data_IF_710920239312
#
_entry.id   IF_710920239312
#
_cell.length_a   1.000
_cell.length_b   1.000
_cell.length_c   1.000
_cell.angle_alpha   90.00
_cell.angle_beta   90.00
_cell.angle_gamma   90.00
#
_symmetry.space_group_name_H-M   'P 1'
#
loop_
_entity.id
_entity.type
_entity.pdbx_description
1 polymer ?
#
# COMPACT_ATOMS: atom_id res chain seq x y z
N UNK A 1 13.51 67.86 -5.77
CA UNK A 1 12.75 67.46 -4.51
C UNK A 1 11.70 67.79 -4.68
N UNK A 2 10.76 68.14 -5.54
CA UNK A 2 9.21 68.35 -5.40
C UNK A 2 8.64 67.41 -6.04
N UNK A 3 9.21 65.84 -6.67
CA UNK A 3 8.46 64.71 -7.30
C UNK A 3 7.90 63.89 -5.91
N UNK A 4 8.74 63.84 -4.79
CA UNK A 4 8.24 62.36 -3.74
C UNK A 4 7.08 63.31 -2.51
N UNK A 5 6.57 64.34 -2.73
CA UNK A 5 5.54 64.83 -2.48
C UNK A 5 4.36 64.29 -3.56
N UNK A 6 4.34 64.67 -4.73
CA UNK A 6 3.00 64.88 -5.43
C UNK A 6 2.94 63.14 -5.71
N UNK A 7 3.64 61.97 -5.45
CA UNK A 7 3.72 60.79 -5.62
C UNK A 7 2.97 60.19 -4.35
N UNK A 8 3.45 60.67 -3.08
CA UNK A 8 2.23 60.39 -1.62
C UNK A 8 1.48 60.99 -1.98
N UNK A 9 0.82 61.82 -2.30
CA UNK A 9 -0.48 62.33 -2.36
C UNK A 9 -1.59 61.44 -3.11
N UNK A 10 -0.86 61.11 -4.71
CA UNK A 10 -1.53 60.17 -5.39
C UNK A 10 -1.88 58.52 -4.95
N UNK A 11 -0.67 58.47 -4.38
CA UNK A 11 -0.84 57.17 -3.48
C UNK A 11 -1.66 56.72 -2.71
N UNK A 12 -2.11 57.97 -1.70
CA UNK A 12 -2.99 58.35 -0.02
C UNK A 12 -4.37 57.77 -0.91
N UNK A 13 -5.04 58.92 -2.11
CA UNK A 13 -6.26 58.77 -2.70
C UNK A 13 -5.97 57.90 -3.52
N UNK A 14 -5.61 57.16 -4.11
CA UNK A 14 -5.50 55.74 -4.48
C UNK A 14 -5.88 54.76 -3.81
N UNK A 15 -5.54 55.04 -2.11
CA UNK A 15 -5.65 53.79 -0.91
C UNK A 15 -7.34 54.17 -0.67
N UNK A 16 -7.37 55.51 -0.60
CA UNK A 16 -8.20 56.08 -0.09
C UNK A 16 -9.96 55.40 -1.36
N UNK A 17 -9.49 55.32 -2.01
CA UNK A 17 -10.60 54.89 -3.37
C UNK A 17 -10.73 52.89 -2.48
N UNK A 18 -9.67 53.08 -2.66
CA UNK A 18 -9.58 51.28 -2.53
C UNK A 18 -10.07 50.93 -1.06
N UNK A 19 -10.40 51.36 -0.43
CA UNK A 19 -10.89 51.58 1.40
C UNK A 19 -12.38 51.77 1.58
N UNK A 20 -12.69 52.66 0.42
CA UNK A 20 -13.77 53.17 -0.18
C UNK A 20 -14.63 52.12 -0.60
N UNK A 21 -14.18 51.16 -1.21
CA UNK A 21 -14.50 50.00 -2.27
C UNK A 21 -14.79 49.00 -1.42
N UNK A 22 -13.65 48.39 -0.60
CA UNK A 22 -13.92 47.27 0.51
C UNK A 22 -14.99 47.25 1.34
N UNK A 23 -14.70 48.52 1.84
CA UNK A 23 -15.64 49.32 2.76
C UNK A 23 -17.50 49.49 2.18
N UNK A 24 -17.22 49.57 1.33
CA UNK A 24 -18.95 49.46 0.63
C UNK A 24 -19.41 47.88 -0.12
N UNK A 25 -18.12 46.84 -0.09
CA UNK A 25 -18.61 45.64 -0.16
C UNK A 25 -18.85 44.58 0.68
N UNK A 26 -18.13 45.54 1.73
CA UNK A 26 -18.33 44.92 3.22
C UNK A 26 -20.05 45.27 3.69
N UNK A 27 -20.09 46.44 3.22
CA UNK A 27 -21.70 46.66 3.52
C UNK A 27 -22.60 45.73 2.68
N UNK A 28 -22.57 46.09 1.54
CA UNK A 28 -22.88 44.95 0.80
C UNK A 28 -23.00 43.07 1.14
N UNK A 29 -22.35 42.57 1.74
CA UNK A 29 -22.14 41.50 2.25
C UNK A 29 -23.16 41.35 3.45
N UNK A 30 -22.90 41.98 4.33
CA UNK A 30 -24.13 42.49 5.25
C UNK A 30 -25.19 42.22 5.24
N UNK A 31 -25.72 43.03 4.11
CA UNK A 31 -27.32 43.40 4.12
C UNK A 31 -27.55 41.73 3.57
N UNK A 32 -26.33 40.96 2.31
CA UNK A 32 -26.95 39.90 1.44
C UNK A 32 -27.26 38.67 2.75
N UNK A 33 -26.09 38.84 3.65
CA UNK A 33 -25.67 37.62 4.39
C UNK A 33 -27.63 38.05 5.78
N UNK A 34 -27.76 39.19 6.24
CA UNK A 34 -29.05 39.49 6.89
C UNK A 34 -30.31 38.66 5.99
N UNK A 35 -30.65 39.38 5.09
CA UNK A 35 -31.65 38.71 3.97
C UNK A 35 -31.84 37.20 3.85
N UNK A 36 -30.54 36.75 3.88
CA UNK A 36 -30.23 34.88 3.67
C UNK A 36 -30.58 34.85 4.77
N UNK A 37 -30.34 35.16 6.24
CA UNK A 37 -30.75 34.48 7.70
C UNK A 37 -32.58 34.75 7.60
N UNK A 38 -33.00 35.92 6.79
CA UNK A 38 -34.23 35.68 7.22
C UNK A 38 -34.89 34.53 6.07
N UNK A 39 -34.74 34.30 4.92
CA UNK A 39 -35.20 33.66 4.16
C UNK A 39 -35.29 32.28 4.28
N UNK A 40 -33.70 32.06 4.93
CA UNK A 40 -33.86 30.38 5.60
C UNK A 40 -34.64 30.34 6.77
N UNK A 41 -34.84 31.15 7.68
CA UNK A 41 -35.52 31.34 8.43
C UNK A 41 -37.22 30.85 8.53
N UNK A 42 -37.76 31.39 7.73
CA UNK A 42 -38.54 31.09 6.63
C UNK A 42 -38.88 29.89 6.51
N UNK A 43 -38.15 29.47 5.44
CA UNK A 43 -37.70 28.00 5.29
C UNK A 43 -37.75 26.95 6.22
N UNK A 44 -37.31 27.38 7.29
CA UNK A 44 -36.42 26.15 8.32
C UNK A 44 -38.44 25.79 8.77
N UNK A 45 -39.27 27.29 9.08
CA UNK A 45 -40.69 26.70 9.68
C UNK A 45 -41.12 25.40 8.63
N UNK A 46 -41.35 25.57 7.25
CA UNK A 46 -41.56 24.49 6.75
C UNK A 46 -41.02 23.41 6.91
N UNK A 47 -39.56 23.50 6.82
CA UNK A 47 -38.41 22.03 6.83
C UNK A 47 -38.90 21.70 8.37
N UNK A 48 -39.25 22.25 9.55
CA UNK A 48 -39.91 21.52 10.60
C UNK A 48 -40.96 20.95 10.73
N UNK A 49 -41.93 21.85 9.71
CA UNK A 49 -43.45 21.05 9.84
C UNK A 49 -43.10 19.61 9.05
N UNK A 50 -42.53 19.69 7.91
CA UNK A 50 -42.40 18.33 6.88
C UNK A 50 -41.41 17.51 7.65
N UNK A 51 -40.20 17.56 8.20
CA UNK A 51 -39.26 16.58 8.94
C UNK A 51 -39.59 16.47 10.59
N UNK A 52 -40.00 17.45 11.01
CA UNK A 52 -39.85 17.75 13.22
C UNK A 52 -38.83 18.24 13.44
N UNK A 53 -38.78 18.57 14.21
CA UNK A 53 -37.29 19.40 15.25
C UNK A 53 -36.06 18.82 15.33
N UNK A 54 -36.04 17.38 15.32
CA UNK A 54 -34.54 16.43 15.34
C UNK A 54 -34.01 17.09 13.87
N UNK A 55 -34.76 16.51 12.90
CA UNK A 55 -34.15 16.85 11.71
C UNK A 55 -33.52 17.93 11.40
N UNK A 56 -34.14 19.19 11.78
CA UNK A 56 -33.89 20.70 11.60
C UNK A 56 -33.16 21.08 12.21
N UNK A 57 -32.25 20.45 13.75
CA UNK A 57 -31.86 20.99 14.26
C UNK A 57 -30.64 21.43 14.09
N UNK A 58 -29.90 20.97 13.18
CA UNK A 58 -28.57 21.48 12.36
C UNK A 58 -28.36 22.69 11.67
N UNK A 59 -29.53 23.07 11.22
CA UNK A 59 -30.05 24.28 10.52
C UNK A 59 -30.05 25.24 11.21
N UNK A 60 -31.12 24.76 12.44
CA UNK A 60 -31.34 26.10 13.59
C UNK A 60 -30.31 26.24 14.56
N UNK A 61 -29.10 25.41 14.98
CA UNK A 61 -27.83 25.64 15.60
C UNK A 61 -27.06 26.38 14.17
N UNK A 62 -27.36 26.16 12.88
CA UNK A 62 -26.25 27.29 12.46
C UNK A 62 -26.92 28.68 12.29
N UNK A 63 -28.14 29.09 12.48
CA UNK A 63 -28.73 30.47 11.94
C UNK A 63 -28.50 30.78 13.60
N UNK A 64 -28.36 30.13 14.60
CA UNK A 64 -27.72 31.05 16.10
C UNK A 64 -26.79 31.70 16.03
N UNK A 65 -25.48 30.63 15.16
CA UNK A 65 -24.33 30.65 15.08
C UNK A 65 -24.07 32.00 14.29
N UNK A 66 -25.09 31.59 12.89
CA UNK A 66 -24.54 33.00 12.00
C UNK A 66 -25.29 34.22 12.86
N UNK A 67 -26.15 34.16 13.23
CA UNK A 67 -26.77 35.57 14.12
C UNK A 67 -25.90 35.91 14.85
N UNK A 68 -25.23 35.38 15.60
CA UNK A 68 -24.20 35.94 16.95
C UNK A 68 -22.99 36.19 15.79
N UNK A 69 -22.50 35.59 15.30
CA UNK A 69 -21.62 35.92 14.58
C UNK A 69 -21.72 37.81 13.69
N UNK A 70 -22.80 37.21 12.92
CA UNK A 70 -22.93 38.92 12.50
C UNK A 70 -22.87 39.72 13.05
N UNK A 71 -23.88 39.45 14.79
CA UNK A 71 -23.40 40.79 15.54
C UNK A 71 -22.11 41.55 15.64
N UNK A 72 -21.45 40.71 15.65
CA UNK A 72 -19.64 40.87 15.47
C UNK A 72 -19.44 41.44 14.15
N UNK A 73 -19.83 41.41 13.19
CA UNK A 73 -20.08 42.02 11.80
C UNK A 73 -20.45 43.49 11.76
N UNK A 74 -21.82 43.84 11.98
CA UNK A 74 -22.87 44.70 12.65
C UNK A 74 -21.88 45.77 14.02
N UNK A 75 -21.27 45.34 14.36
CA UNK A 75 -20.70 46.31 15.63
C UNK A 75 -19.48 46.60 14.82
N UNK A 76 -18.40 45.86 14.01
CA UNK A 76 -17.55 46.48 13.16
C UNK A 76 -18.07 47.34 12.38
N UNK A 77 -19.16 47.36 11.33
CA UNK A 77 -19.44 48.14 10.55
C UNK A 77 -20.00 49.48 11.12
N UNK A 78 -20.62 49.51 13.14
CA UNK A 78 -20.79 50.23 13.30
C UNK A 78 -19.55 51.33 13.66
N UNK A 79 -18.51 50.60 13.89
CA UNK A 79 -17.39 51.47 14.03
C UNK A 79 -16.94 51.84 13.26
N UNK A 80 -16.99 51.40 11.85
CA UNK A 80 -16.97 51.99 10.36
C UNK A 80 -17.79 53.71 10.18
N UNK A 81 -18.48 53.78 10.81
CA UNK A 81 -19.21 54.40 10.53
C UNK A 81 -19.72 55.64 11.49
N UNK A 82 -18.60 55.61 13.00
CA UNK A 82 -18.65 56.10 13.67
C UNK A 82 -18.35 58.09 13.59
N UNK A 83 -18.18 58.67 14.93
CA UNK A 83 -17.65 59.70 14.58
C UNK A 83 -16.36 59.91 14.60
N UNK A 84 -15.69 58.78 15.06
CA UNK A 84 -14.14 59.16 15.26
C UNK A 84 -13.41 58.22 13.62
N UNK A 85 -12.44 59.16 12.76
CA UNK A 85 -12.01 58.71 11.81
C UNK A 85 -11.14 57.70 11.94
N UNK A 86 -11.27 55.90 11.37
CA UNK A 86 -10.07 55.73 11.20
C UNK A 86 -9.44 55.70 10.47
N UNK A 87 -7.79 54.94 10.51
CA UNK A 87 -6.87 54.60 9.68
C UNK A 87 -7.49 53.86 8.55
N UNK A 88 -6.66 54.18 7.70
CA UNK A 88 -6.22 53.04 6.64
C UNK A 88 -6.24 51.65 6.37
N UNK A 89 -5.53 51.17 7.74
CA UNK A 89 -5.27 50.13 7.97
C UNK A 89 -6.33 49.37 9.00
N UNK A 90 -7.17 50.47 9.79
CA UNK A 90 -8.36 49.95 10.39
C UNK A 90 -9.44 49.59 9.35
N UNK A 91 -9.74 50.46 8.44
CA UNK A 91 -11.06 50.33 7.72
C UNK A 91 -10.79 49.20 6.87
N UNK A 92 -9.34 48.55 6.40
CA UNK A 92 -9.25 47.31 5.29
C UNK A 92 -9.74 46.47 6.35
N UNK A 93 -8.83 46.13 7.73
CA UNK A 93 -8.70 45.26 8.62
C UNK A 93 -10.33 44.58 9.32
N UNK A 94 -11.00 46.05 9.61
CA UNK A 94 -12.50 45.62 9.94
C UNK A 94 -13.11 44.95 8.71
N UNK A 95 -13.10 46.30 7.43
CA UNK A 95 -13.78 45.88 6.43
C UNK A 95 -13.91 44.69 5.63
N UNK A 96 -12.28 43.65 5.90
CA UNK A 96 -11.91 42.57 5.45
C UNK A 96 -12.29 41.32 6.25
N UNK A 97 -12.64 41.66 7.91
CA UNK A 97 -13.13 40.55 9.18
C UNK A 97 -14.52 40.25 8.97
N UNK A 98 -15.40 41.78 8.42
CA UNK A 98 -16.80 41.52 8.11
C UNK A 98 -17.16 40.80 6.66
N UNK A 99 -16.61 40.82 5.63
CA UNK A 99 -16.21 40.23 4.73
C UNK A 99 -16.47 38.58 5.19
N UNK A 100 -15.40 38.57 5.91
CA UNK A 100 -14.91 36.88 6.28
C UNK A 100 -16.37 36.43 6.71
N UNK A 101 -16.61 36.94 7.79
CA UNK A 101 -17.69 36.65 8.92
C UNK A 101 -19.14 36.28 7.86
N UNK A 102 -19.48 37.05 6.74
CA UNK A 102 -20.43 37.32 6.02
C UNK A 102 -20.39 35.79 4.99
N UNK A 103 -19.33 35.58 4.16
CA UNK A 103 -18.34 34.56 3.65
C UNK A 103 -19.06 33.28 4.30
N UNK A 104 -18.48 33.43 5.24
CA UNK A 104 -18.61 32.30 6.29
C UNK A 104 -19.70 31.76 6.89
N UNK A 105 -20.63 32.40 7.00
CA UNK A 105 -22.17 32.87 7.04
C UNK A 105 -23.23 32.17 5.91
N UNK A 106 -22.77 32.89 4.62
CA UNK A 106 -23.41 32.23 3.73
C UNK A 106 -22.92 30.21 3.25
N UNK A 107 -21.33 30.38 3.49
CA UNK A 107 -20.86 29.12 3.04
C UNK A 107 -22.03 28.12 3.72
N UNK A 108 -21.90 28.45 5.65
CA UNK A 108 -22.65 27.44 6.44
C UNK A 108 -24.09 27.17 5.71
N UNK A 109 -24.80 28.65 5.81
CA UNK A 109 -26.17 28.23 5.35
C UNK A 109 -26.25 27.36 4.17
N UNK A 110 -25.61 27.82 3.11
CA UNK A 110 -25.88 26.83 1.92
C UNK A 110 -25.20 25.59 2.25
N UNK A 111 -24.26 25.13 2.82
CA UNK A 111 -24.16 23.63 3.05
C UNK A 111 -25.14 23.04 3.85
N UNK A 112 -25.75 23.80 4.79
CA UNK A 112 -26.92 23.16 5.57
C UNK A 112 -28.17 23.37 4.91
N UNK A 113 -28.26 23.69 4.21
CA UNK A 113 -29.76 24.35 3.15
C UNK A 113 -29.58 22.76 2.49
N UNK A 114 -28.42 22.78 1.23
CA UNK A 114 -28.54 21.77 0.60
C UNK A 114 -28.16 20.45 1.23
N UNK A 115 -27.54 19.84 2.75
CA UNK A 115 -28.14 18.71 3.54
C UNK A 115 -29.90 18.53 3.72
N UNK A 116 -30.54 19.60 3.88
CA UNK A 116 -32.05 19.24 4.22
C UNK A 116 -32.54 19.23 2.81
N UNK A 117 -31.98 19.80 1.65
CA UNK A 117 -33.16 19.37 -0.01
C UNK A 117 -33.04 17.89 0.59
N UNK A 118 -32.64 16.65 0.07
CA UNK A 118 -32.83 15.84 0.10
C UNK A 118 -34.03 15.28 0.99
N UNK A 119 -33.52 15.41 2.09
CA UNK A 119 -34.66 15.13 3.56
C UNK A 119 -36.04 15.37 3.05
N UNK A 120 -35.87 16.63 2.73
CA UNK A 120 -37.25 17.43 2.51
C UNK A 120 -38.00 16.68 1.30
N UNK A 121 -37.52 16.35 0.29
CA UNK A 121 -38.29 15.63 -1.27
C UNK A 121 -38.49 14.45 -0.69
N UNK A 122 -37.55 13.67 0.51
CA UNK A 122 -37.83 12.35 0.80
C UNK A 122 -39.33 12.60 1.40
N UNK A 123 -39.59 13.44 2.26
CA UNK A 123 -40.81 13.48 3.03
C UNK A 123 -42.07 13.71 2.22
N UNK A 124 -42.10 14.47 0.86
CA UNK A 124 -42.77 15.33 0.25
C UNK A 124 -43.44 13.70 -0.76
N UNK A 125 -42.37 13.07 -0.81
CA UNK A 125 -42.64 11.54 -1.70
C UNK A 125 -42.88 10.83 -1.03
N UNK A 126 -42.99 10.61 0.40
CA UNK A 126 -43.30 9.89 1.33
C UNK A 126 -44.90 8.55 1.22
N UNK A 127 -46.02 9.66 0.24
CA UNK A 127 -46.72 8.67 -0.66
C UNK A 127 -46.67 7.75 -1.33
N UNK A 128 -46.00 8.26 -2.03
CA UNK A 128 -45.74 7.38 -2.85
C UNK A 128 -44.41 6.46 -3.10
N UNK A 129 -43.50 6.91 -2.07
CA UNK A 129 -42.37 5.69 -1.33
C UNK A 129 -43.60 5.04 -0.82
N UNK A 130 -44.20 5.04 0.36
CA UNK A 130 -44.77 4.10 0.79
C UNK A 130 -45.51 3.06 -0.58
N UNK A 131 -46.38 3.91 -1.53
CA UNK A 131 -47.17 2.97 -2.49
C UNK A 131 -46.14 1.76 -3.08
N UNK A 132 -44.64 2.11 -3.61
CA UNK A 132 -44.00 1.77 -3.96
C UNK A 132 -43.14 0.39 -3.06
N UNK A 133 -43.31 0.38 -1.83
CA UNK A 133 -42.99 -0.43 -0.83
C UNK A 133 -44.07 -1.42 -0.95
N UNK A 134 -45.63 -1.01 -0.99
CA UNK A 134 -46.57 -2.20 -0.99
C UNK A 134 -46.73 -3.04 -2.01
N UNK A 135 -46.44 -2.08 -3.29
CA UNK A 135 -45.95 -2.95 -4.97
C UNK A 135 -44.95 -4.00 -4.54
N UNK A 136 -43.70 -3.31 -4.18
CA UNK A 136 -42.82 -4.61 -3.93
C UNK A 136 -42.91 -5.59 -3.25
N UNK A 137 -42.90 -5.20 -1.82
CA UNK A 137 -43.57 -6.62 -1.33
C UNK A 137 -44.54 -7.50 -1.89
N UNK A 138 -45.84 -7.04 -2.51
CA UNK A 138 -46.69 -7.97 -2.95
C UNK A 138 -45.56 -8.87 -4.27
N UNK A 139 -44.67 -7.92 -5.04
CA UNK A 139 -44.17 -8.42 -5.73
C UNK A 139 -43.34 -9.46 -5.41
N UNK A 140 -42.25 -9.24 -4.58
CA UNK A 140 -41.19 -10.01 -3.71
C UNK A 140 -41.94 -11.18 -2.83
N UNK A 141 -42.72 -10.93 -2.75
CA UNK A 141 -44.05 -12.22 -1.95
C UNK A 141 -44.30 -13.66 -2.62
N UNK A 142 -45.02 -13.07 -4.35
CA UNK A 142 -44.88 -13.89 -5.64
C UNK A 142 -44.25 -14.50 -6.02
N UNK A 143 -42.87 -14.06 -5.62
CA UNK A 143 -41.70 -14.95 -5.74
C UNK A 143 -40.97 -16.13 -4.62
N UNK A 144 -41.56 -15.76 -3.11
CA UNK A 144 -41.16 -16.43 -2.44
C UNK A 144 -41.21 -17.98 -2.64
N UNK A 145 -42.32 -18.46 -3.52
CA UNK A 145 -42.85 -20.11 -3.29
C UNK A 145 -41.37 -20.32 -4.35
N UNK A 146 -41.40 -19.67 -5.09
CA UNK A 146 -39.98 -19.87 -6.65
C UNK A 146 -38.74 -19.99 -5.50
N UNK A 147 -38.49 -19.08 -4.74
CA UNK A 147 -37.01 -18.95 -4.24
C UNK A 147 -37.11 -20.52 -3.12
N UNK A 148 -38.17 -21.08 -2.53
CA UNK A 148 -38.69 -22.01 -2.01
C UNK A 148 -37.46 -22.91 -2.57
N UNK A 149 -39.11 -23.73 -3.67
CA UNK A 149 -38.53 -24.82 -4.48
C UNK A 149 -37.14 -24.42 -5.43
N UNK A 150 -36.47 -23.64 -5.25
CA UNK A 150 -35.07 -23.16 -5.39
C UNK A 150 -34.06 -23.66 -4.38
N UNK A 151 -34.16 -23.86 -3.66
CA UNK A 151 -33.54 -23.94 -2.08
C UNK A 151 -33.78 -25.50 -2.26
N UNK A 152 -34.91 -26.04 -2.16
CA UNK A 152 -35.52 -27.33 -2.11
C UNK A 152 -34.35 -27.79 -3.11
N UNK A 153 -34.33 -27.70 -3.95
CA UNK A 153 -33.84 -28.31 -5.58
C UNK A 153 -32.28 -28.33 -5.77
N UNK A 154 -31.42 -27.23 -4.41
CA UNK A 154 -30.07 -27.13 -4.22
C UNK A 154 -29.56 -28.11 -3.13
N UNK A 155 -30.59 -28.36 -2.35
CA UNK A 155 -30.43 -29.13 -1.59
C UNK A 155 -30.21 -30.61 -1.90
N UNK A 156 -30.85 -31.23 -2.93
CA UNK A 156 -30.57 -32.61 -3.46
C UNK A 156 -29.12 -32.53 -4.37
N UNK A 157 -28.69 -31.23 -3.95
CA UNK A 157 -27.04 -31.28 -5.37
C UNK A 157 -26.23 -31.01 -4.46
N UNK A 158 -26.40 -30.65 -3.45
CA UNK A 158 -25.02 -29.62 -2.96
C UNK A 158 -24.94 -30.17 -1.30
N UNK A 159 -24.06 -29.72 -0.78
CA UNK A 159 -24.14 -29.85 0.92
C UNK A 159 -24.55 -29.02 1.50
N UNK A 160 -25.35 -29.48 3.32
CA UNK A 160 -25.58 -28.20 4.04
C UNK A 160 -24.37 -27.01 4.16
N UNK A 161 -22.97 -27.44 4.11
CA UNK A 161 -22.23 -26.40 4.46
C UNK A 161 -21.86 -25.21 3.20
N UNK A 162 -22.07 -26.27 2.10
CA UNK A 162 -22.78 -25.17 0.81
C UNK A 162 -23.62 -24.15 0.61
N UNK A 163 -24.37 -24.93 1.51
CA UNK A 163 -26.23 -23.98 1.05
C UNK A 163 -25.87 -22.67 2.66
N UNK A 164 -24.94 -23.15 3.70
CA UNK A 164 -25.39 -22.24 5.11
C UNK A 164 -25.82 -20.94 4.41
N UNK A 165 -24.86 -19.96 3.40
CA UNK A 165 -25.19 -19.07 3.09
C UNK A 165 -26.60 -18.41 2.43
N UNK A 166 -27.56 -19.84 1.93
CA UNK A 166 -28.63 -19.47 1.28
C UNK A 166 -29.64 -20.13 1.84
N UNK A 167 -29.29 -21.27 2.46
CA UNK A 167 -30.68 -22.12 3.11
C UNK A 167 -31.81 -21.16 4.10
N UNK A 168 -31.22 -19.98 4.75
CA UNK A 168 -32.32 -19.32 5.46
C UNK A 168 -32.84 -17.96 4.82
N UNK A 169 -32.78 -17.68 3.79
CA UNK A 169 -33.14 -16.94 2.76
C UNK A 169 -34.42 -16.43 2.93
N UNK A 170 -35.37 -17.32 2.26
CA UNK A 170 -36.86 -17.48 2.27
C UNK A 170 -37.46 -17.46 3.13
N UNK A 171 -36.84 -17.64 4.36
CA UNK A 171 -37.79 -17.09 5.84
C UNK A 171 -37.47 -15.95 5.95
N UNK A 172 -36.00 -15.61 6.04
CA UNK A 172 -35.69 -14.09 6.49
C UNK A 172 -36.27 -13.15 5.41
N UNK A 173 -36.20 -13.22 4.29
CA UNK A 173 -36.85 -12.46 3.09
C UNK A 173 -38.33 -12.18 3.56
N UNK A 174 -39.11 -13.50 4.01
CA UNK A 174 -40.58 -13.49 4.31
C UNK A 174 -40.72 -12.17 5.59
N UNK A 175 -40.12 -12.76 6.44
CA UNK A 175 -40.26 -12.04 7.73
C UNK A 175 -39.78 -10.54 7.49
N UNK A 176 -38.23 -10.23 6.74
CA UNK A 176 -38.42 -9.01 6.28
C UNK A 176 -39.55 -7.79 5.46
N UNK A 177 -40.18 -8.93 4.32
CA UNK A 177 -41.50 -8.25 3.84
C UNK A 177 -42.66 -7.61 4.75
N UNK A 178 -42.87 -8.77 5.48
CA UNK A 178 -43.82 -8.80 6.67
C UNK A 178 -43.77 -7.66 7.41
N UNK A 179 -42.08 -7.55 8.14
CA UNK A 179 -42.03 -6.14 8.64
C UNK A 179 -41.83 -4.57 7.85
N UNK A 180 -41.38 -4.67 6.72
CA UNK A 180 -41.75 -3.98 5.49
C UNK A 180 -43.31 -3.02 5.48
N UNK A 181 -44.23 -4.00 5.32
CA UNK A 181 -45.34 -3.54 5.15
C UNK A 181 -45.80 -3.00 6.16
N UNK A 182 -45.45 -3.54 7.70
CA UNK A 182 -46.06 -2.95 8.79
C UNK A 182 -44.94 -1.74 8.64
N UNK A 183 -44.27 -1.37 8.28
CA UNK A 183 -43.21 -0.59 8.94
C UNK A 183 -43.69 0.60 7.97
N UNK A 184 -44.31 0.45 6.37
CA UNK A 184 -45.00 1.50 5.63
C UNK A 184 -46.38 2.05 6.44
N UNK A 185 -47.14 0.63 7.12
CA UNK A 185 -48.29 1.47 7.52
C UNK A 185 -47.85 2.13 9.06
N UNK A 186 -47.48 2.05 9.55
CA UNK A 186 -46.76 2.96 10.74
C UNK A 186 -46.53 3.98 9.89
N UNK A 187 -45.98 3.92 9.22
CA UNK A 187 -45.43 5.50 8.54
C UNK A 187 -46.82 6.51 8.02
N UNK A 188 -47.65 5.74 7.28
CA UNK A 188 -48.80 6.10 7.03
C UNK A 188 -49.64 6.61 8.10
N UNK A 189 -49.92 5.94 8.98
CA UNK A 189 -50.24 6.52 10.29
C UNK A 189 -49.85 7.49 11.08
N UNK A 190 -48.30 7.03 11.73
CA UNK A 190 -47.58 8.50 12.07
C UNK A 190 -47.61 10.03 11.24
N UNK A 191 -47.57 9.85 9.89
CA UNK A 191 -47.86 10.82 9.28
C UNK A 191 -49.07 11.58 9.52
N UNK A 192 -50.18 10.85 9.38
CA UNK A 192 -51.60 11.48 9.52
C UNK A 192 -51.88 11.75 11.10
N UNK A 193 -50.82 11.24 11.94
CA UNK A 193 -50.91 12.18 13.19
C UNK A 193 -49.99 13.10 13.66
N UNK A 194 -49.20 13.80 12.25
CA UNK A 194 -48.54 14.88 12.59
C UNK A 194 -47.26 14.69 12.78
N UNK A 195 -46.58 13.16 13.25
CA UNK A 195 -45.95 12.38 13.83
C UNK A 195 -44.47 12.35 12.77
N UNK A 196 -43.86 12.79 12.27
CA UNK A 196 -42.83 13.23 10.79
C UNK A 196 -41.78 12.53 11.29
N UNK A 197 -40.96 12.56 12.09
CA UNK A 197 -39.93 11.93 12.74
C UNK A 197 -40.08 10.94 12.82
N UNK A 198 -41.07 9.77 13.56
CA UNK A 198 -41.40 8.78 13.58
C UNK A 198 -41.78 8.10 12.29
N UNK A 199 -42.63 8.53 12.07
CA UNK A 199 -43.30 8.45 9.89
C UNK A 199 -41.86 8.33 9.29
N UNK A 200 -41.11 9.05 9.46
CA UNK A 200 -39.62 9.17 8.61
C UNK A 200 -39.00 7.74 8.90
N UNK A 201 -38.82 7.85 10.41
CA UNK A 201 -37.83 6.67 10.58
C UNK A 201 -38.44 5.20 10.38
N UNK A 202 -39.72 4.76 10.48
CA UNK A 202 -40.66 4.05 9.71
C UNK A 202 -40.45 3.53 8.37
N UNK A 203 -40.60 4.70 7.66
CA UNK A 203 -40.50 4.31 5.92
C UNK A 203 -39.01 3.83 5.98
N UNK A 204 -37.56 4.57 6.59
CA UNK A 204 -36.48 4.71 6.10
C UNK A 204 -36.52 2.67 6.41
N UNK A 205 -36.78 2.23 7.63
CA UNK A 205 -36.64 1.02 7.91
C UNK A 205 -37.25 0.25 6.98
N UNK A 206 -38.68 0.55 6.29
CA UNK A 206 -39.32 -0.35 5.60
C UNK A 206 -38.89 -0.18 4.16
N UNK A 207 -38.00 0.83 3.59
CA UNK A 207 -37.36 0.55 2.61
C UNK A 207 -35.92 -0.48 2.56
N UNK A 208 -35.42 -0.23 3.80
CA UNK A 208 -34.35 -1.05 3.84
C UNK A 208 -34.34 -2.64 4.50
N UNK A 209 -35.85 -2.90 5.06
CA UNK A 209 -36.36 -4.52 4.73
C UNK A 209 -36.70 -4.96 3.43
N UNK A 210 -37.16 -3.89 2.21
CA UNK A 210 -37.42 -4.31 1.24
C UNK A 210 -35.94 -5.12 0.47
N UNK A 211 -35.39 -3.36 0.55
CA UNK A 211 -34.29 -3.53 0.05
C UNK A 211 -33.10 -5.23 -0.06
N UNK A 212 -33.31 -6.09 1.78
CA UNK A 212 -32.40 -6.66 1.85
C UNK A 212 -33.46 -7.82 1.75
N UNK A 213 -34.65 -8.22 1.78
CA UNK A 213 -35.13 -9.39 1.09
C UNK A 213 -35.21 -9.64 -0.58
N UNK A 214 -35.02 -7.94 -0.84
CA UNK A 214 -34.31 -8.53 -2.39
C UNK A 214 -33.46 -8.93 -2.70
N UNK A 215 -32.56 -8.43 -2.11
CA UNK A 215 -30.94 -9.47 -2.12
C UNK A 215 -30.83 -10.60 -1.79
N UNK A 216 -31.29 -11.27 -0.61
CA UNK A 216 -31.94 -12.30 -0.01
C UNK A 216 -31.95 -13.09 -1.37
N UNK A 217 -33.48 -12.95 -1.80
CA UNK A 217 -33.62 -13.85 -2.83
C UNK A 217 -33.02 -13.34 -4.04
N UNK A 218 -32.58 -12.34 -4.28
CA UNK A 218 -31.19 -12.89 -5.45
C UNK A 218 -30.19 -13.30 -5.62
N UNK A 219 -29.68 -13.31 -4.43
CA UNK A 219 -28.37 -14.60 -3.77
C UNK A 219 -28.73 -15.55 -3.87
N UNK A 220 -30.21 -16.41 -3.49
CA UNK A 220 -30.69 -17.51 -4.35
C UNK A 220 -30.32 -17.56 -5.75
N UNK A 221 -31.26 -16.80 -6.79
CA UNK A 221 -31.34 -16.87 -7.33
C UNK A 221 -29.62 -17.01 -8.56
N UNK A 222 -28.70 -16.47 -8.38
CA UNK A 222 -27.41 -16.88 -8.23
C UNK A 222 -26.45 -17.71 -7.88
N UNK A 223 -27.02 -17.96 -6.79
CA UNK A 223 -26.47 -19.24 -6.20
C UNK A 223 -26.15 -20.35 -7.42
N UNK A 224 -27.11 -20.88 -7.73
CA UNK A 224 -26.77 -22.07 -8.92
C UNK A 224 -25.92 -21.42 -9.86
N UNK A 225 -26.10 -20.42 -10.65
CA UNK A 225 -24.82 -19.80 -11.47
C UNK A 225 -23.31 -19.95 -10.74
N UNK A 226 -23.35 -19.58 -9.96
CA UNK A 226 -21.90 -19.49 -9.00
C UNK A 226 -21.43 -21.33 -9.08
N UNK A 227 -22.06 -21.42 -8.23
CA UNK A 227 -22.28 -22.98 -8.08
C UNK A 227 -21.81 -23.71 -8.61
N UNK A 228 -22.57 -23.67 -10.14
CA UNK A 228 -21.90 -24.30 -11.88
C UNK A 228 -20.54 -23.73 -12.13
N UNK A 229 -20.49 -22.09 -11.69
CA UNK A 229 -18.85 -22.48 -12.53
C UNK A 229 -17.90 -22.39 -11.41
N UNK A 230 -18.08 -22.85 -9.81
CA UNK A 230 -17.13 -23.09 -8.79
C UNK A 230 -16.88 -24.71 -9.65
N UNK A 231 -18.13 -25.36 -10.27
CA UNK A 231 -17.70 -26.99 -10.08
C UNK A 231 -17.21 -26.89 -11.55
N UNK A 232 -17.15 -26.49 -13.02
CA UNK A 232 -16.06 -25.92 -14.30
C UNK A 232 -15.14 -26.02 -14.10
N UNK A 233 -14.71 -24.81 -12.86
CA UNK A 233 -14.19 -24.21 -12.54
C UNK A 233 -12.63 -25.13 -11.78
N UNK A 234 -13.17 -26.05 -11.07
CA UNK A 234 -12.85 -27.05 -10.36
C UNK A 234 -12.23 -28.27 -11.13
N UNK A 235 -13.10 -28.07 -12.36
CA UNK A 235 -12.57 -29.65 -13.06
C UNK A 235 -11.35 -28.75 -13.82
N UNK A 236 -11.22 -28.04 -14.47
CA UNK A 236 -9.85 -27.00 -14.68
C UNK A 236 -8.89 -27.08 -13.50
N UNK A 237 -9.06 -26.94 -12.86
CA UNK A 237 -7.89 -26.49 -12.16
C UNK A 237 -7.30 -28.20 -11.18
N UNK A 238 -8.28 -29.33 -11.58
CA UNK A 238 -7.69 -30.65 -11.21
C UNK A 238 -7.50 -31.58 -12.17
N UNK A 239 -7.27 -30.73 -13.57
CA UNK A 239 -6.26 -30.87 -14.33
C UNK A 239 -5.25 -30.37 -14.27
N UNK A 240 -5.06 -29.21 -14.61
CA UNK A 240 -3.64 -28.13 -14.02
C UNK A 240 -2.87 -28.55 -12.53
N UNK A 241 -3.48 -28.58 -11.70
CA UNK A 241 -2.30 -29.42 -10.90
C UNK A 241 -1.98 -30.78 -11.07
N UNK A 242 -2.86 -31.84 -11.61
CA UNK A 242 -1.85 -32.85 -12.16
C UNK A 242 -0.91 -32.92 -12.99
N UNK A 243 -0.85 -31.85 -13.77
CA UNK A 243 -0.27 -31.37 -14.81
C UNK A 243 0.93 -30.60 -14.00
N UNK A 244 0.83 -29.81 -12.74
CA UNK A 244 1.69 -28.97 -11.88
C UNK A 244 3.04 -30.08 -11.12
N UNK A 245 1.91 -31.02 -10.34
CA UNK A 245 2.22 -32.01 -9.80
C UNK A 245 3.26 -32.84 -10.67
N UNK A 246 3.18 -33.57 -11.70
CA UNK A 246 3.76 -33.84 -12.83
C UNK A 246 4.96 -33.46 -13.22
N UNK A 247 5.34 -31.66 -13.21
CA UNK A 247 6.07 -31.04 -13.50
C UNK A 247 7.33 -30.73 -12.18
N UNK A 248 6.28 -30.37 -11.13
CA UNK A 248 7.12 -30.88 -9.68
C UNK A 248 8.25 -31.50 -9.77
N UNK A 249 7.83 -32.64 -9.92
CA UNK A 249 9.20 -34.21 -9.51
C UNK A 249 9.87 -33.93 -10.00
N UNK A 250 10.72 -32.90 -11.04
CA UNK A 250 11.78 -32.10 -11.25
C UNK A 250 12.35 -31.98 -9.90
N UNK A 251 12.11 -31.26 -9.28
CA UNK A 251 12.65 -30.19 -8.09
C UNK A 251 11.86 -31.03 -6.39
N UNK A 252 11.57 -32.43 -7.04
CA UNK A 252 10.66 -33.01 -5.60
C UNK A 252 12.17 -33.18 -4.56
N UNK A 253 13.18 -33.00 -4.94
CA UNK A 253 14.01 -33.68 -3.82
C UNK A 253 14.33 -32.37 -2.78
N UNK A 254 13.62 -31.30 -2.89
CA UNK A 254 13.70 -30.22 -2.16
C UNK A 254 12.28 -30.70 -1.37
N UNK A 255 12.25 -30.82 0.24
CA UNK A 255 12.10 -30.98 1.19
C UNK A 255 10.33 -30.03 1.30
N UNK A 256 10.30 -28.90 1.29
CA UNK A 256 8.84 -27.95 1.03
C UNK A 256 8.46 -28.41 -0.12
N UNK A 257 9.27 -28.55 -1.22
CA UNK A 257 8.09 -28.98 -2.93
C UNK A 257 7.90 -30.47 -1.94
N UNK A 258 8.39 -31.30 -2.03
CA UNK A 258 7.66 -32.83 -1.37
C UNK A 258 6.59 -32.39 -0.63
N UNK A 259 6.57 -31.77 0.02
CA UNK A 259 5.62 -31.29 1.64
C UNK A 259 4.46 -30.47 0.58
N UNK A 260 4.47 -29.43 0.02
CA UNK A 260 3.05 -29.08 -0.85
C UNK A 260 3.43 -30.03 -1.93
N UNK A 261 3.48 -30.65 -2.53
CA UNK A 261 2.83 -31.85 -3.36
C UNK A 261 2.39 -32.58 -2.90
N UNK A 262 2.45 -33.20 -1.55
CA UNK A 262 1.69 -33.85 -1.07
C UNK A 262 1.01 -33.76 -0.42
N UNK A 263 0.47 -32.55 0.08
CA UNK A 263 -0.50 -31.44 0.46
C UNK A 263 -1.64 -31.85 -0.91
N UNK A 264 -1.06 -31.23 -1.95
CA UNK A 264 -2.11 -31.14 -2.92
C UNK A 264 -2.60 -32.38 -3.70
N UNK A 265 -1.27 -33.47 -3.55
CA UNK A 265 -1.92 -35.24 -3.79
C UNK A 265 -3.09 -35.46 -2.67
N UNK A 266 -3.01 -35.28 -1.69
CA UNK A 266 -4.08 -35.65 -0.50
C UNK A 266 -5.18 -34.01 -0.26
N UNK A 267 -5.85 -33.38 -1.40
CA UNK A 267 -6.73 -32.43 -1.74
C UNK A 267 -7.52 -33.08 -3.15
N UNK A 268 -6.89 -33.47 -3.94
CA UNK A 268 -7.35 -34.14 -4.87
C UNK A 268 -7.80 -35.46 -4.63
N UNK A 269 -7.04 -36.09 -3.64
CA UNK A 269 -7.87 -37.57 -3.11
C UNK A 269 -8.57 -37.33 -2.82
N UNK A 270 -9.04 -35.58 -1.79
CA UNK A 270 -10.41 -35.53 -1.07
C UNK A 270 -11.55 -34.85 -2.01
N UNK A 271 -11.67 -35.00 -2.93
CA UNK A 271 -12.37 -34.43 -3.84
C UNK A 271 -13.58 -35.41 -3.69
N UNK A 272 -14.64 -34.98 -3.26
CA UNK A 272 -16.25 -35.61 -3.26
C UNK A 272 -15.98 -36.60 -4.98
N UNK A 273 -16.72 -38.14 -4.71
CA UNK A 273 -16.87 -38.76 -5.60
C UNK A 273 -18.41 -37.88 -6.38
N UNK A 274 -18.39 -38.08 -8.10
CA UNK A 274 -19.49 -37.76 -8.48
C UNK A 274 -20.81 -38.69 -8.04
N UNK A 275 -21.91 -37.62 -7.80
CA UNK A 275 -23.04 -37.92 -7.46
C UNK A 275 -23.10 -38.26 -6.01
N UNK A 276 -22.30 -37.06 -4.87
CA UNK A 276 -22.59 -36.98 -3.64
C UNK A 276 -22.63 -35.88 -3.70
N UNK A 277 -23.66 -35.44 -2.38
CA UNK A 277 -23.82 -34.07 -1.97
C UNK A 277 -22.21 -33.28 -1.82
N UNK A 278 -21.76 -32.09 -2.51
CA UNK A 278 -20.19 -31.24 -2.81
C UNK A 278 -20.48 -29.90 -2.63
N UNK A 279 -19.46 -29.65 -1.86
CA UNK A 279 -19.31 -28.19 -1.04
C UNK A 279 -18.06 -27.91 -2.74
N UNK A 280 -18.59 -27.59 -3.76
CA UNK A 280 -17.32 -27.03 -5.12
C UNK A 280 -17.02 -25.67 -4.62
N UNK A 281 -17.43 -24.89 -3.86
CA UNK A 281 -16.77 -23.76 -3.32
C UNK A 281 -15.57 -23.79 -2.53
N UNK A 282 -15.51 -24.72 -1.26
CA UNK A 282 -14.73 -25.16 -0.30
C UNK A 282 -14.16 -25.85 -1.05
N UNK A 283 -14.38 -26.97 -1.88
CA UNK A 283 -13.47 -28.06 -2.97
C UNK A 283 -12.53 -27.26 -3.46
N UNK A 284 -12.65 -25.68 -4.43
CA UNK A 284 -11.71 -25.33 -5.04
C UNK A 284 -11.31 -24.11 -4.52
N UNK A 285 -11.52 -23.51 -2.83
CA UNK A 285 -10.68 -23.15 -2.09
C UNK A 285 -9.32 -23.84 -1.75
N UNK A 286 -9.93 -25.10 -0.88
CA UNK A 286 -8.52 -26.02 -0.39
C UNK A 286 -7.89 -26.04 -1.65
N UNK A 287 -8.19 -26.33 -3.06
CA UNK A 287 -7.22 -26.68 -4.53
C UNK A 287 -6.36 -26.04 -4.58
N UNK A 288 -7.14 -24.43 -4.92
CA UNK A 288 -6.35 -23.22 -5.41
C UNK A 288 -5.13 -22.80 -3.93
N UNK A 289 -5.42 -22.88 -2.68
CA UNK A 289 -4.80 -22.97 -1.97
C UNK A 289 -3.55 -24.31 -2.03
N UNK A 290 -3.67 -25.09 -1.96
CA UNK A 290 -2.62 -26.22 -2.07
C UNK A 290 -1.74 -26.01 -3.59
N UNK A 291 -2.46 -25.70 -4.45
CA UNK A 291 -1.79 -25.16 -5.95
C UNK A 291 -0.85 -23.39 -5.73
N UNK A 292 -1.30 -22.88 -5.24
CA UNK A 292 -0.51 -21.65 -4.99
C UNK A 292 0.52 -21.90 -3.75
N UNK A 293 0.42 -22.86 -2.84
CA UNK A 293 1.72 -23.37 -1.82
C UNK A 293 2.51 -24.40 -2.86
N UNK A 294 2.24 -24.91 -3.91
CA UNK A 294 3.20 -25.48 -4.79
C UNK A 294 3.96 -24.70 -5.43
N UNK A 295 3.08 -23.95 -6.17
CA UNK A 295 3.70 -22.55 -7.37
C UNK A 295 4.46 -21.54 -6.56
N UNK A 296 4.66 -21.57 -5.45
CA UNK A 296 5.47 -20.82 -4.36
C UNK A 296 6.68 -21.75 -3.91
N UNK A 297 6.52 -22.94 -3.74
CA UNK A 297 7.69 -23.80 -2.94
C UNK A 297 8.62 -24.25 -4.47
N UNK A 298 7.74 -24.42 -5.54
CA UNK A 298 8.52 -24.14 -7.06
C UNK A 298 9.41 -23.39 -6.94
N UNK A 299 9.35 -22.56 -7.15
CA UNK A 299 9.53 -21.15 -7.56
C UNK A 299 10.87 -20.98 -6.80
N UNK A 300 10.93 -21.11 -5.61
CA UNK A 300 11.76 -20.88 -4.49
C UNK A 300 12.65 -21.63 -4.60
N UNK A 301 12.36 -22.94 -5.06
CA UNK A 301 13.16 -24.04 -5.23
C UNK A 301 14.24 -23.55 -6.38
N UNK A 302 13.40 -23.21 -7.91
CA UNK A 302 13.98 -23.34 -9.23
C UNK A 302 14.96 -21.63 -8.86
N UNK A 303 14.73 -21.02 -7.68
CA UNK A 303 15.51 -19.73 -7.70
C UNK A 303 16.67 -19.96 -7.13
N UNK A 304 16.82 -20.90 -5.96
CA UNK A 304 18.04 -21.50 -5.25
C UNK A 304 18.41 -22.18 -6.25
N UNK A 305 18.18 -23.05 -7.18
CA UNK A 305 18.76 -23.67 -8.23
C UNK A 305 19.54 -22.91 -9.38
N UNK A 306 18.71 -22.09 -9.77
CA UNK A 306 19.52 -20.95 -10.62
C UNK A 306 20.56 -19.87 -9.84
N UNK A 307 20.45 -19.37 -8.69
CA UNK A 307 21.36 -18.82 -7.46
C UNK A 307 21.90 -19.35 -6.72
N UNK A 308 22.66 -20.59 -6.97
CA UNK A 308 23.27 -21.19 -5.86
C UNK A 308 23.84 -20.56 -4.84
N UNK A 309 23.73 -20.91 -3.39
CA UNK A 309 24.38 -20.38 -2.21
C UNK A 309 25.68 -20.78 -2.19
N UNK A 310 26.59 -19.80 -2.50
CA UNK A 310 28.33 -19.84 -1.89
C UNK A 310 28.47 -20.63 -0.57
N UNK A 311 29.26 -21.77 -0.63
CA UNK A 311 29.18 -22.39 0.50
C UNK A 311 29.99 -21.74 1.43
N UNK A 312 29.71 -21.96 2.62
CA UNK A 312 30.38 -21.02 3.83
C UNK A 312 31.90 -21.06 3.78
N UNK A 313 32.44 -22.40 3.47
CA UNK A 313 33.63 -22.89 3.53
C UNK A 313 34.38 -22.47 2.86
N UNK A 314 33.73 -21.82 1.12
CA UNK A 314 34.44 -20.75 0.11
C UNK A 314 35.11 -19.47 0.97
N UNK A 315 33.86 -19.30 1.24
CA UNK A 315 34.22 -17.71 1.95
C UNK A 315 34.85 -18.01 3.17
N UNK A 316 35.02 -18.87 3.84
CA UNK A 316 35.95 -19.10 5.04
C UNK A 316 37.56 -19.35 4.58
N UNK A 317 37.91 -19.93 3.09
CA UNK A 317 39.11 -20.27 2.53
C UNK A 317 39.60 -19.23 1.93
N UNK A 318 38.39 -18.02 1.97
CA UNK A 318 38.97 -16.86 0.54
C UNK A 318 39.69 -15.91 1.81
N UNK A 319 38.70 -15.79 3.12
CA UNK A 319 39.85 -15.26 4.44
C UNK A 319 40.71 -15.05 4.98
N UNK A 320 41.04 -16.61 4.97
CA UNK A 320 41.73 -17.02 5.33
C UNK A 320 43.06 -17.09 4.38
N UNK A 321 42.37 -17.07 3.19
CA UNK A 321 43.71 -16.69 1.96
C UNK A 321 44.34 -15.21 2.02
N UNK A 322 43.39 -14.70 2.02
CA UNK A 322 43.48 -12.72 2.68
C UNK A 322 44.42 -12.87 3.32
N UNK A 323 44.22 -13.29 4.89
CA UNK A 323 44.83 -13.04 6.00
C UNK A 323 46.27 -13.09 5.69
N UNK A 324 46.35 -14.58 5.47
CA UNK A 324 48.00 -14.96 4.75
C UNK A 324 48.77 -14.17 4.07
N UNK A 325 47.80 -13.85 3.04
CA UNK A 325 48.75 -12.97 1.81
C UNK A 325 49.06 -11.67 2.59
N UNK A 326 47.81 -11.35 3.33
CA UNK A 326 48.37 -9.64 4.21
C UNK A 326 49.04 -9.95 5.74
N UNK A 327 49.43 -10.92 5.91
CA UNK A 327 50.32 -11.44 6.83
C UNK A 327 51.44 -11.21 6.39
N UNK A 328 51.76 -11.79 5.06
CA UNK A 328 53.36 -11.90 4.38
C UNK A 328 53.75 -10.71 3.66
N UNK A 329 52.91 -9.58 3.10
CA UNK A 329 52.79 -8.64 3.00
C UNK A 329 53.18 -7.39 3.89
N UNK A 330 52.74 -7.12 4.71
CA UNK A 330 53.07 -6.44 6.41
C UNK A 330 54.24 -6.91 6.45
N UNK A 331 54.88 -8.15 6.95
CA UNK A 331 55.87 -8.32 6.99
C UNK A 331 57.03 -8.29 6.50
N UNK A 332 56.97 -8.09 5.15
CA UNK A 332 58.08 -7.63 4.36
C UNK A 332 58.32 -6.01 4.47
N UNK A 333 57.09 -5.40 4.24
CA UNK A 333 56.70 -4.35 4.33
C UNK A 333 57.70 -3.50 5.56
N UNK A 334 57.53 -4.07 6.91
CA UNK A 334 57.81 -3.78 8.01
C UNK A 334 59.14 -3.77 8.62
N UNK A 335 59.58 -4.99 7.62
CA UNK A 335 61.20 -5.50 7.72
C UNK A 335 62.11 -4.27 6.84
N UNK A 336 61.53 -3.83 5.94
CA UNK A 336 62.11 -2.77 5.12
C UNK A 336 61.55 -1.35 4.94
N UNK A 337 61.85 -0.81 6.29
CA UNK A 337 60.91 0.55 6.05
C UNK A 337 61.81 1.17 5.68
N UNK A 338 62.56 1.74 5.35
CA UNK A 338 63.87 2.45 4.55
C UNK A 338 63.51 2.82 2.71
N UNK A 339 63.36 1.34 2.55
CA UNK A 339 63.46 0.95 0.85
C UNK A 339 61.92 0.90 0.35
N UNK A 340 61.03 0.63 0.98
CA UNK A 340 59.34 0.82 0.56
C UNK A 340 58.90 2.05 0.31
N UNK A 341 58.18 2.35 -1.02
CA UNK A 341 57.87 3.82 -1.39
C UNK A 341 56.50 3.61 -0.89
N UNK A 342 55.73 4.80 -1.54
CA UNK A 342 54.33 5.09 -1.44
C UNK A 342 53.41 3.67 -1.22
N UNK A 343 53.52 3.86 -2.62
CA UNK A 343 52.37 3.01 -3.05
C UNK A 343 52.30 1.28 -2.68
N UNK A 344 53.40 0.56 -2.15
CA UNK A 344 52.90 -0.84 -1.46
C UNK A 344 52.62 -0.20 -0.48
N UNK A 345 52.77 0.59 0.47
CA UNK A 345 52.51 1.11 1.62
C UNK A 345 50.92 1.62 1.83
N UNK A 346 50.37 2.49 0.65
CA UNK A 346 49.10 2.47 0.40
C UNK A 346 48.04 1.23 -0.37
N UNK A 347 48.54 0.61 -1.08
CA UNK A 347 48.25 -1.54 -1.41
C UNK A 347 47.72 -1.56 0.37
N UNK A 348 48.86 -1.91 1.06
CA UNK A 348 48.67 -2.39 2.16
C UNK A 348 47.52 -2.13 3.33
N UNK A 349 47.62 -0.35 3.08
CA UNK A 349 46.73 0.15 4.07
C UNK A 349 44.91 -0.28 3.71
N UNK A 350 44.73 0.37 2.27
CA UNK A 350 43.99 -0.47 1.54
C UNK A 350 43.28 -1.99 1.52
N UNK A 351 44.32 -2.91 1.96
CA UNK A 351 43.83 -3.91 2.20
C UNK A 351 43.74 -4.24 3.82
N UNK A 352 44.25 -3.82 4.62
CA UNK A 352 43.79 -3.45 5.81
C UNK A 352 42.64 -3.15 6.27
N UNK A 353 42.07 -1.99 5.66
CA UNK A 353 40.99 -1.03 5.64
C UNK A 353 39.81 -2.69 5.43
N UNK A 354 40.01 -3.03 4.48
CA UNK A 354 38.99 -3.94 3.69
C UNK A 354 39.10 -5.38 4.68
N UNK A 355 40.16 -5.72 5.27
CA UNK A 355 39.76 -6.67 6.15
C UNK A 355 39.21 -6.59 7.92
N UNK A 356 39.55 -5.07 8.16
CA UNK A 356 38.58 -4.75 8.95
C UNK A 356 37.12 -4.29 9.09
N UNK A 357 36.83 -4.02 7.66
CA UNK A 357 35.76 -3.74 6.94
C UNK A 357 35.26 -5.22 7.17
N UNK A 358 35.70 -5.98 6.85
CA UNK A 358 35.15 -7.59 6.57
C UNK A 358 34.86 -8.79 7.97
N UNK A 359 35.17 -7.63 8.97
CA UNK A 359 35.11 -8.54 10.40
C UNK A 359 34.26 -9.47 11.07
N UNK A 360 33.06 -8.56 10.41
CA UNK A 360 31.41 -9.04 10.90
C UNK A 360 31.57 -10.55 10.25
N UNK A 361 32.41 -11.15 9.22
CA UNK A 361 32.08 -12.43 8.53
C UNK A 361 33.05 -13.34 9.60
N UNK A 362 33.91 -12.55 10.41
CA UNK A 362 34.50 -13.81 11.38
C UNK A 362 34.01 -13.97 12.63
N UNK A 363 32.67 -14.19 12.39
CA UNK A 363 31.93 -14.59 13.54
C UNK A 363 31.48 -16.72 13.22
N UNK A 364 30.63 -16.91 14.08
CA UNK A 364 30.51 -18.38 13.99
C UNK A 364 29.75 -19.40 13.03
N UNK A 365 29.44 -18.22 12.34
CA UNK A 365 28.51 -17.77 11.03
C UNK A 365 28.37 -17.06 10.70
N UNK A 366 28.49 -17.21 9.01
CA UNK A 366 28.00 -16.20 7.84
C UNK A 366 26.77 -16.37 7.10
N UNK A 367 25.72 -15.18 7.63
CA UNK A 367 24.81 -15.11 7.17
C UNK A 367 24.53 -15.68 5.41
N UNK A 368 23.99 -16.47 4.91
CA UNK A 368 23.93 -16.58 3.39
C UNK A 368 23.49 -15.62 2.27
N UNK A 369 22.39 -14.83 2.99
CA UNK A 369 22.62 -13.55 1.46
C UNK A 369 23.86 -12.48 2.12
N UNK A 370 24.80 -12.66 2.71
CA UNK A 370 26.00 -11.79 2.60
C UNK A 370 27.29 -13.00 2.53
N UNK A 371 27.17 -13.85 2.64
CA UNK A 371 28.06 -15.01 1.54
C UNK A 371 29.11 -14.51 0.82
N UNK A 372 28.28 -13.44 -0.42
CA UNK A 372 28.77 -13.25 -1.98
C UNK A 372 29.48 -11.91 -1.76
N UNK A 373 28.81 -11.00 -0.97
CA UNK A 373 29.86 -9.79 -0.52
C UNK A 373 30.63 -10.23 0.44
N UNK A 374 30.90 -11.37 0.88
CA UNK A 374 32.25 -11.34 2.08
C UNK A 374 33.21 -12.42 1.12
N UNK A 375 32.86 -12.75 0.12
CA UNK A 375 33.53 -13.77 -0.89
C UNK A 375 34.06 -12.55 -1.65
N UNK A 376 33.95 -11.27 -2.15
CA UNK A 376 33.73 -10.51 -2.94
C UNK A 376 35.02 -9.27 -2.27
N UNK A 377 35.05 -8.92 -0.82
CA UNK A 377 35.44 -8.36 -0.06
C UNK A 377 36.85 -9.18 0.14
N UNK A 378 37.02 -10.43 0.26
CA UNK A 378 37.78 -11.71 0.69
C UNK A 378 38.88 -11.47 -0.36
N UNK A 379 38.32 -11.22 -1.46
CA UNK A 379 38.93 -11.61 -2.77
C UNK A 379 39.60 -10.84 -3.28
N UNK A 380 39.24 -9.18 -2.82
CA UNK A 380 39.87 -7.87 -3.04
C UNK A 380 40.91 -7.43 -1.91
N UNK A 381 40.97 -7.76 -0.42
CA UNK A 381 41.53 -8.00 0.12
C UNK A 381 43.11 -8.68 -0.02
N UNK A 382 43.22 -10.10 -0.14
CA UNK A 382 44.19 -10.90 -1.15
C UNK A 382 44.85 -10.54 -2.03
N UNK A 383 43.84 -9.71 -2.86
CA UNK A 383 44.41 -9.03 -4.57
C UNK A 383 45.12 -7.68 -4.23
N UNK A 384 44.74 -7.03 -3.33
CA UNK A 384 46.02 -5.77 -2.86
C UNK A 384 47.14 -6.14 -1.97
N UNK A 385 46.71 -7.00 -1.46
CA UNK A 385 47.90 -7.73 -0.18
C UNK A 385 48.74 -8.10 -1.20
N UNK A 386 48.55 -9.12 -2.36
CA UNK A 386 49.89 -9.77 -2.81
C UNK A 386 50.46 -8.07 -4.05
N UNK A 387 49.72 -7.29 -4.52
CA UNK A 387 49.90 -6.39 -5.24
C UNK A 387 51.32 -5.14 -4.54
N UNK A 388 51.18 -5.48 -2.94
CA UNK A 388 51.66 -4.61 -2.12
C UNK A 388 52.79 -4.92 -1.98
N UNK A 389 52.48 -6.66 -1.74
CA UNK A 389 54.12 -7.41 -1.62
C UNK A 389 54.47 -7.47 -2.63
N UNK A 390 54.24 -7.86 -3.66
CA UNK A 390 55.54 -7.04 -5.39
C UNK A 390 55.59 -6.08 -5.75
N UNK A 391 55.04 -5.01 -5.48
CA UNK A 391 55.62 -3.15 -5.07
C UNK A 391 56.29 -3.22 -4.28
N UNK A 392 56.72 -3.93 -3.13
CA UNK A 392 57.75 -4.30 -1.97
C UNK A 392 58.75 -4.67 -2.71
N UNK A 393 58.70 -5.92 -3.07
CA UNK A 393 59.81 -6.56 -3.74
C UNK A 393 61.01 -5.83 -4.84
N UNK A 394 59.87 -4.82 -5.40
CA UNK A 394 60.60 -4.05 -6.51
C UNK A 394 61.29 -3.03 -5.85
N UNK A 395 60.91 -2.64 -4.93
CA UNK A 395 60.95 -1.13 -4.33
C UNK A 395 62.59 -1.79 -3.20
N UNK A 396 62.53 -3.33 -3.27
CA UNK A 396 64.07 -3.88 -2.02
C UNK A 396 64.92 -4.28 -3.58
N UNK A 397 64.45 -4.64 -4.54
CA UNK A 397 65.23 -5.06 -5.57
C UNK A 397 66.19 -3.89 -6.29
N UNK A 398 65.47 -2.66 -5.80
CA UNK A 398 65.69 -1.38 -6.83
C UNK A 398 66.64 -0.55 -6.00
N UNK A 399 66.54 -1.03 -4.46
CA UNK A 399 67.99 -0.26 -3.43
C UNK A 399 68.54 -1.04 -3.07
N UNK A 400 68.70 -2.40 -3.93
CA UNK A 400 70.06 -3.14 -3.42
C UNK A 400 71.10 -2.49 -4.10
N UNK A 401 72.45 -2.31 -3.54
CA UNK A 401 73.53 -1.57 -4.50
C UNK A 401 74.24 -2.28 -5.67
N UNK A 402 74.01 -1.82 -7.12
CA UNK A 402 74.83 -2.82 -8.13
C UNK A 402 76.29 -3.21 -7.81
N UNK A 403 76.64 -4.26 -6.86
CA UNK A 403 78.19 -4.25 -6.78
C UNK A 403 78.49 -5.34 -8.06
N UNK A 404 79.08 -4.57 -9.30
CA UNK A 404 79.55 -5.08 -10.40
C UNK A 404 80.42 -4.40 -11.38
N UNK A 405 81.14 -4.61 -11.25
CA UNK A 405 82.43 -3.89 -12.27
C UNK A 405 82.28 -3.91 -13.87
N UNK A 406 82.31 -2.71 -14.54
CA UNK A 406 81.80 -2.78 -16.03
C UNK A 406 83.29 -3.36 -16.91
N UNK A 407 83.79 -4.29 -17.12
CA UNK A 407 84.66 -4.77 -18.28
C UNK A 407 84.19 -6.15 -19.07
N UNK A 408 83.68 -5.77 -20.41
CA UNK A 408 84.56 -5.61 -21.66
C UNK A 408 84.43 -7.34 -21.91
N UNK A 409 83.92 -7.96 -23.07
CA UNK A 409 84.33 -8.67 -24.43
C UNK A 409 83.58 -9.52 -25.37
N UNK A 410 83.22 -9.19 -26.17
CA UNK A 410 82.68 -9.56 -27.49
C UNK A 410 83.23 -10.88 -27.72
N UNK A 411 82.61 -11.89 -28.09
CA UNK A 411 82.98 -13.07 -29.06
C UNK A 411 82.17 -14.24 -29.50
N UNK A 412 81.44 -14.65 -30.00
CA UNK A 412 80.28 -15.54 -30.48
C UNK A 412 80.75 -17.23 -30.25
N UNK A 413 79.28 -17.93 -30.92
CA UNK A 413 79.37 -19.14 -31.40
C UNK A 413 78.77 -20.68 -30.74
N UNK A 414 77.90 -20.78 -31.48
CA UNK A 414 77.30 -22.16 -31.44
C UNK A 414 77.39 -23.36 -30.27
N UNK A 415 76.24 -23.65 -30.24
CA UNK A 415 75.58 -24.78 -30.06
C UNK A 415 76.30 -25.91 -28.88
N UNK A 416 75.44 -26.06 -27.67
CA UNK A 416 74.70 -27.83 -27.38
C UNK A 416 75.37 -28.10 -26.30
N UNK A 417 73.89 -28.38 -25.85
CA UNK A 417 74.36 -29.59 -24.60
C UNK A 417 74.72 -29.96 -23.26
N UNK A 418 73.69 -29.54 -22.32
CA UNK A 418 73.92 -30.81 -20.88
C UNK A 418 74.41 -30.72 -19.64
N UNK A 419 73.85 -30.50 -18.64
CA UNK A 419 74.20 -30.53 -17.54
C UNK A 419 75.29 -30.06 -16.53
N UNK A 420 75.11 -29.27 -15.21
CA UNK A 420 74.30 -30.13 -14.03
C UNK A 420 74.19 -28.65 -12.98
N UNK A 421 73.38 -28.85 -12.34
CA UNK A 421 73.48 -28.63 -10.77
C UNK A 421 74.08 -26.84 -10.33
N UNK A 422 73.39 -25.72 -9.88
CA UNK A 422 73.93 -25.32 -8.44
C UNK A 422 72.95 -24.27 -8.25
N UNK A 423 71.98 -24.25 -7.16
CA UNK A 423 71.59 -22.83 -6.07
C UNK A 423 70.57 -22.35 -6.68
N UNK A 424 69.53 -22.65 -5.67
CA UNK A 424 68.51 -21.47 -5.07
C UNK A 424 67.13 -22.02 -5.05
N UNK A 425 66.85 -22.83 -3.68
CA UNK A 425 65.69 -23.47 -3.35
C UNK A 425 64.81 -22.11 -2.78
N UNK A 426 63.43 -22.08 -2.78
CA UNK A 426 62.34 -21.64 -1.88
C UNK A 426 61.10 -21.18 -2.92
N UNK A 427 60.30 -21.54 -2.92
CA UNK A 427 58.79 -20.87 -3.55
C UNK A 427 57.69 -22.34 -4.36
N UNK A 428 57.67 -22.77 -4.04
CA UNK A 428 57.00 -24.37 -4.16
C UNK A 428 55.12 -23.90 -4.32
N UNK A 429 54.64 -24.63 -4.90
CA UNK A 429 52.95 -25.00 -4.50
C UNK A 429 52.09 -23.70 -5.14
N UNK A 430 50.58 -24.09 -5.99
CA UNK A 430 50.32 -24.96 -6.34
C UNK A 430 49.27 -24.88 -7.41
N UNK A 431 49.88 -25.50 -8.73
CA UNK A 431 49.00 -25.55 -9.93
C UNK A 431 47.50 -26.52 -9.74
N UNK A 432 46.21 -26.24 -9.40
CA UNK A 432 45.57 -27.20 -9.32
C UNK A 432 44.02 -26.22 -9.10
N UNK A 433 42.78 -25.68 -10.20
CA UNK A 433 42.41 -26.76 -10.93
C UNK A 433 41.37 -25.88 -12.15
N UNK A 434 41.74 -26.04 -13.40
CA UNK A 434 41.45 -26.04 -14.55
C UNK A 434 40.44 -27.48 -15.70
N UNK A 435 39.35 -27.71 -15.51
CA UNK A 435 39.25 -29.12 -15.82
C UNK A 435 38.70 -30.18 -14.97
N UNK A 436 37.49 -30.33 -14.71
CA UNK A 436 36.64 -31.83 -15.47
C UNK A 436 35.22 -31.73 -14.45
N UNK A 437 34.72 -32.04 -15.08
CA UNK A 437 33.20 -32.39 -14.74
C UNK A 437 31.85 -32.07 -15.66
N UNK A 438 32.04 -32.42 -17.14
CA UNK A 438 30.70 -32.82 -17.67
C UNK A 438 30.41 -34.50 -17.88
N UNK A 439 28.93 -34.72 -17.99
CA UNK A 439 28.13 -35.82 -17.18
C UNK A 439 27.82 -36.63 -15.85
N UNK A 440 26.84 -36.57 -15.60
CA UNK A 440 25.53 -36.77 -15.45
C UNK A 440 24.69 -36.06 -14.61
#
# INVERSE_FOLDING_TARGET
>A
MAGFWGNRKKEREARAVEDAVISRRAGSALVAADERIRTISDELVYAEAELGPDATRPMKDALAAVRQHLSEAFHLHQLLHDEIPDTSEEIRTRSARILQLCEWAEDLLDDRSEALAKPIERARRAPEIIAGIRADVERLTTRLPQVKTTIERLTSRYSEEALRKVAGNHAEASQLLEFALHGAEVSERRRDAGQREQANLALETAIEAVRRATTLIEAVDGYEVEALRAESTLDAIVIDSRDDLATAKDVATVPEVARAMATLEKELGALAPSGTLTDPFEELTRLREANAALDTAVAKARERAARPVIPESHVRHAIDDADRQLGVARSVISGHRGWIGADARTRLAEAERIRIDLNWASGPTIPEDDREKALTDARRCGMLAAEALQLAQRDIDSSRPQDGPPWGGQGGGRRGGGSDLMGGILGGLVIGSILDGFFD
#
